data_IF_969885565122
#
_entry.id   IF_969885565122
#
_cell.length_a   1.000
_cell.length_b   1.000
_cell.length_c   1.000
_cell.angle_alpha   90.00
_cell.angle_beta   90.00
_cell.angle_gamma   90.00
#
_symmetry.space_group_name_H-M   'P 1'
#
loop_
_entity.id
_entity.type
_entity.pdbx_description
1 polymer ?
#
# COMPACT_ATOMS: atom_id res chain seq x y z
N UNK A 1 -7.86 3.97 2.63
CA UNK A 1 -7.67 3.00 3.97
C UNK A 1 -6.87 3.26 4.98
N UNK A 2 -7.18 2.73 6.01
CA UNK A 2 -6.76 2.30 7.09
C UNK A 2 -5.69 1.12 7.21
N UNK A 3 -4.66 1.26 7.79
CA UNK A 3 -3.67 0.33 7.96
C UNK A 3 -3.01 -0.19 9.92
N UNK A 4 -3.82 -1.40 9.75
CA UNK A 4 -3.47 -1.78 11.56
C UNK A 4 -2.08 -2.61 12.01
N UNK A 5 -1.24 -2.40 12.46
CA UNK A 5 -0.30 -2.92 12.83
C UNK A 5 -0.30 -4.59 13.35
N UNK A 6 0.49 -5.58 13.10
CA UNK A 6 0.01 -6.62 13.55
C UNK A 6 1.60 -7.43 13.95
N UNK A 7 2.18 -7.14 14.21
CA UNK A 7 3.66 -8.01 14.83
C UNK A 7 4.54 -7.23 13.54
N UNK A 8 5.13 -8.31 12.92
CA UNK A 8 5.91 -7.71 11.78
C UNK A 8 5.19 -7.41 10.43
N UNK A 9 3.93 -7.05 10.70
CA UNK A 9 3.27 -7.08 9.69
C UNK A 9 2.22 -5.81 9.54
N UNK A 10 1.37 -4.81 8.97
CA UNK A 10 0.76 -4.64 8.84
C UNK A 10 -0.56 -4.68 7.58
N UNK A 11 -1.32 -4.73 8.72
CA UNK A 11 -2.76 -5.53 7.99
C UNK A 11 -3.61 -4.15 7.12
N UNK A 12 -4.51 -4.63 6.27
CA UNK A 12 -4.75 -3.68 5.70
C UNK A 12 -5.70 -4.56 4.77
N UNK A 13 -7.30 -3.71 4.18
CA UNK A 13 -8.19 -3.86 3.51
C UNK A 13 -8.38 -3.20 1.96
N UNK A 14 -7.94 -4.05 0.81
CA UNK A 14 -7.72 -3.24 -0.39
C UNK A 14 -9.21 -2.42 -0.67
N UNK A 15 -9.45 -0.70 -0.80
CA UNK A 15 -10.57 -0.16 -0.99
C UNK A 15 -10.57 -0.34 -2.21
N UNK A 16 -10.13 -1.10 -3.36
CA UNK A 16 -10.75 -1.82 -4.85
C UNK A 16 -11.42 -3.01 -4.89
N UNK A 17 -11.23 -4.12 -3.99
CA UNK A 17 -11.93 -5.65 -4.19
C UNK A 17 -11.90 -6.04 -2.78
N UNK A 18 -12.26 -5.04 -1.76
CA UNK A 18 -12.14 -5.78 -0.27
C UNK A 18 -11.08 -6.49 0.53
N UNK A 19 -10.30 -7.17 -0.39
CA UNK A 19 -9.54 -8.01 0.12
C UNK A 19 -8.88 -7.74 1.38
N UNK A 20 -8.22 -9.08 2.35
CA UNK A 20 -7.40 -8.48 3.54
C UNK A 20 -6.46 -8.58 2.92
N UNK A 21 -5.18 -7.90 3.61
CA UNK A 21 -3.67 -8.13 2.94
C UNK A 21 -2.75 -7.95 4.31
N UNK A 22 -1.61 -8.43 4.41
CA UNK A 22 -0.89 -9.13 5.20
C UNK A 22 0.57 -8.12 4.19
N UNK A 23 1.15 -6.71 4.53
CA UNK A 23 2.09 -6.52 4.13
C UNK A 23 3.83 -6.20 5.00
N UNK A 24 4.91 -7.01 4.65
CA UNK A 24 5.55 -7.04 5.91
C UNK A 24 6.18 -5.50 6.19
N UNK A 25 6.55 -5.10 7.45
CA UNK A 25 6.82 -3.75 7.76
C UNK A 25 7.85 -3.08 7.25
N UNK A 26 8.94 -4.26 6.72
CA UNK A 26 10.52 -3.71 6.34
C UNK A 26 9.86 -3.09 4.10
N UNK A 27 8.84 -3.31 3.93
CA UNK A 27 7.99 -3.49 3.02
C UNK A 27 7.37 -1.75 2.81
N UNK A 28 6.74 -1.97 4.04
CA UNK A 28 6.01 -0.32 4.73
C UNK A 28 6.79 0.51 4.29
N UNK A 29 7.96 0.39 5.06
CA UNK A 29 9.23 1.36 4.93
C UNK A 29 9.67 1.66 3.66
N UNK A 30 9.78 1.28 2.46
CA UNK A 30 9.76 1.20 1.26
C UNK A 30 8.45 2.06 0.33
N UNK A 31 7.51 2.67 1.25
CA UNK A 31 6.43 3.77 0.89
C UNK A 31 5.54 2.69 -0.16
N UNK A 32 5.59 0.96 -0.32
CA UNK A 32 4.74 0.32 -1.42
C UNK A 32 4.37 -0.60 -0.74
N UNK A 33 2.60 -0.72 -1.27
CA UNK A 33 1.63 -1.51 -0.99
C UNK A 33 1.06 -2.08 -1.97
N UNK A 34 1.10 -3.35 -2.13
CA UNK A 34 0.64 -4.39 -3.25
C UNK A 34 -0.63 -5.61 -2.78
N UNK A 35 -1.61 -4.94 -3.64
CA UNK A 35 -2.98 -5.93 -3.04
C UNK A 35 -2.52 -7.60 -3.91
N UNK A 36 -2.63 -8.44 -2.85
CA UNK A 36 -2.19 -9.68 -3.04
C UNK A 36 -3.15 -10.59 -4.61
N UNK A 37 -4.37 -9.82 -3.76
CA UNK A 37 -6.02 -10.62 -4.77
C UNK A 37 -5.71 -9.56 -6.17
N UNK A 38 -5.85 -8.78 -6.38
CA UNK A 38 -6.18 -7.43 -7.33
C UNK A 38 -4.45 -6.97 -8.28
N UNK A 39 -3.97 -7.20 -7.55
CA UNK A 39 -2.57 -7.06 -8.01
C UNK A 39 -2.22 -5.74 -8.06
N UNK A 40 -2.92 -4.84 -7.77
CA UNK A 40 -2.41 -2.86 -8.02
C UNK A 40 -1.78 -2.27 -6.78
N UNK A 41 -0.42 -1.67 -7.27
CA UNK A 41 -0.17 -1.42 -6.09
C UNK A 41 -0.29 0.20 -5.37
N UNK A 42 -0.03 0.39 -4.15
CA UNK A 42 -0.75 1.29 -3.39
C UNK A 42 0.49 2.10 -2.81
N UNK A 43 0.14 3.65 -2.72
CA UNK A 43 1.96 4.31 -2.04
C UNK A 43 0.81 4.69 -0.70
N UNK A 44 2.17 5.15 0.12
CA UNK A 44 1.76 5.64 1.71
C UNK A 44 2.28 7.12 1.41
N UNK A 45 1.38 7.73 1.94
CA UNK A 45 2.07 9.92 1.95
C UNK A 45 2.27 9.65 3.48
N UNK A 46 3.26 11.08 3.56
CA UNK A 46 4.04 11.51 4.48
C UNK A 46 2.83 10.98 5.62
N UNK A 47 1.92 11.46 5.69
CA UNK A 47 0.78 11.24 6.80
C UNK A 47 -0.08 10.29 7.31
N UNK A 48 0.74 9.00 6.68
CA UNK A 48 0.13 7.83 7.30
C UNK A 48 -0.69 6.93 6.33
N UNK A 49 -1.60 7.84 5.12
CA UNK A 49 -2.58 7.23 4.77
C UNK A 49 -2.29 6.93 2.98
N UNK A 50 -3.27 5.53 2.37
CA UNK A 50 -2.47 4.67 1.68
C UNK A 50 -3.39 5.28 0.32
N UNK A 51 -3.38 5.30 -0.51
CA UNK A 51 -4.06 5.33 -2.32
C UNK A 51 -3.44 4.80 -3.14
N UNK A 52 -4.43 4.12 -3.60
CA UNK A 52 -4.06 3.35 -5.72
C UNK A 52 -3.21 4.07 -5.97
N UNK A 53 -2.15 3.62 -6.28
CA UNK A 53 -0.95 4.25 -7.43
C UNK A 53 -1.86 3.89 -9.07
N UNK A 54 -1.92 5.36 -9.47
CA UNK A 54 -2.56 4.89 -10.52
C UNK A 54 -0.62 4.95 -11.30
N UNK A 55 -1.39 4.05 -12.71
CA UNK A 55 0.39 4.20 -13.22
C UNK A 55 0.94 5.17 -13.77
N UNK A 56 0.42 6.50 -14.15
CA UNK A 56 0.33 7.94 -14.43
C UNK A 56 1.53 8.61 -12.70
N UNK A 57 1.64 7.90 -11.83
CA UNK A 57 2.17 8.59 -10.42
C UNK A 57 3.55 8.34 -10.56
N UNK A 58 4.12 6.99 -11.18
CA UNK A 58 5.44 6.45 -11.64
C UNK A 58 6.01 7.27 -12.25
N UNK A 59 5.63 8.12 -13.25
CA UNK A 59 6.84 8.59 -14.12
C UNK A 59 7.02 10.36 -13.52
N UNK A 60 6.52 10.67 -12.34
CA UNK A 60 6.50 12.17 -12.05
C UNK A 60 7.87 12.04 -11.10
N UNK A 61 8.20 11.24 -10.04
CA UNK A 61 9.20 10.89 -9.51
C UNK A 61 10.49 10.77 -9.83
N UNK A 62 10.61 10.51 -10.67
CA UNK A 62 11.81 9.69 -11.81
C UNK A 62 12.47 11.37 -12.64
N UNK A 63 11.94 12.46 -12.69
CA UNK A 63 12.55 13.82 -13.26
C UNK A 63 13.26 14.32 -12.01
#
# INVERSE_FOLDING_TARGET
MNVMPKGDYYLWYCDWCDSKNLTIWTKVDTGKFCCAACQREFSVESDGHIHLTDSDDMLLQAV
#
